data_IF_558916316479
#
_entry.id   IF_558916316479
#
_cell.length_a   1.000
_cell.length_b   1.000
_cell.length_c   1.000
_cell.angle_alpha   90.00
_cell.angle_beta   90.00
_cell.angle_gamma   90.00
#
_symmetry.space_group_name_H-M   'P 1'
#
loop_
_entity.id
_entity.type
_entity.pdbx_description
1 polymer ?
#
# COMPACT_ATOMS: atom_id res chain seq x y z
N UNK A 1 20.73 -14.24 0.60
CA UNK A 1 19.77 -14.12 1.97
C UNK A 1 19.28 -13.10 1.77
N UNK A 2 17.44 -13.01 2.70
CA UNK A 2 16.86 -11.68 2.50
C UNK A 2 16.66 -11.36 3.84
N UNK A 3 16.50 -10.05 3.78
CA UNK A 3 16.12 -9.55 5.38
C UNK A 3 14.30 -9.22 5.74
N UNK A 4 14.06 -9.72 6.66
CA UNK A 4 12.74 -10.00 7.13
C UNK A 4 12.53 -8.96 8.41
N UNK A 5 12.10 -7.79 8.30
CA UNK A 5 11.82 -6.98 9.56
C UNK A 5 10.45 -6.21 9.89
N UNK A 6 10.32 -6.50 10.93
CA UNK A 6 8.82 -5.81 11.42
C UNK A 6 9.32 -4.78 12.78
N UNK A 7 8.06 -4.06 12.35
CA UNK A 7 7.89 -2.98 13.52
C UNK A 7 6.81 -3.95 14.68
N UNK A 8 7.67 -3.93 15.69
CA UNK A 8 6.98 -4.61 16.56
C UNK A 8 7.38 -4.41 18.44
N UNK A 9 6.93 -2.85 18.84
CA UNK A 9 7.26 -2.31 19.86
C UNK A 9 7.03 -3.35 20.98
N UNK A 10 5.73 -3.63 21.09
CA UNK A 10 4.83 -4.14 22.45
C UNK A 10 5.24 -5.72 22.52
N UNK A 11 5.42 -6.52 21.41
CA UNK A 11 5.40 -7.91 21.94
C UNK A 11 7.16 -8.15 22.43
N UNK A 12 6.94 -9.02 23.61
CA UNK A 12 8.53 -9.36 24.38
C UNK A 12 9.55 -10.76 23.16
N UNK A 13 9.01 -10.99 22.00
CA UNK A 13 9.35 -12.14 21.30
C UNK A 13 8.39 -11.74 19.82
N UNK A 14 9.42 -11.94 18.75
CA UNK A 14 9.21 -11.90 17.57
C UNK A 14 9.39 -13.20 17.36
N UNK A 15 8.91 -14.20 16.67
CA UNK A 15 9.55 -14.70 15.67
C UNK A 15 8.79 -14.85 13.71
N UNK A 16 10.49 -15.09 13.08
CA UNK A 16 9.91 -15.53 11.46
C UNK A 16 9.10 -16.63 11.20
N UNK A 17 8.26 -16.78 10.26
CA UNK A 17 8.28 -18.40 9.63
C UNK A 17 7.99 -17.76 8.46
N UNK A 18 8.79 -18.93 7.30
CA UNK A 18 9.03 -19.23 6.35
C UNK A 18 8.83 -20.05 5.75
N UNK A 19 7.95 -20.67 4.94
CA UNK A 19 7.37 -21.93 4.15
C UNK A 19 7.30 -23.08 5.46
N UNK A 20 6.79 -22.44 6.68
CA UNK A 20 6.91 -23.70 7.56
C UNK A 20 8.17 -23.70 8.49
N UNK A 21 9.01 -23.26 8.35
CA UNK A 21 9.73 -22.98 8.99
C UNK A 21 10.15 -21.94 10.36
N UNK A 22 10.32 -21.84 11.20
CA UNK A 22 10.22 -20.56 12.54
C UNK A 22 12.00 -20.61 12.74
N UNK A 23 11.92 -19.30 12.79
CA UNK A 23 13.30 -18.70 13.03
C UNK A 23 13.43 -17.62 14.25
N UNK A 24 14.11 -17.72 14.70
CA UNK A 24 14.63 -16.19 15.78
C UNK A 24 14.68 -14.92 15.03
N UNK A 25 13.75 -13.90 15.80
CA UNK A 25 13.90 -12.43 15.71
C UNK A 25 15.05 -11.68 16.59
N UNK A 26 15.71 -10.69 16.23
CA UNK A 26 16.24 -10.28 17.18
C UNK A 26 15.40 -8.81 17.16
N UNK A 27 15.30 -8.06 18.14
CA UNK A 27 14.88 -6.79 18.37
C UNK A 27 15.92 -5.44 18.48
N UNK A 28 15.74 -4.73 17.96
CA UNK A 28 16.45 -3.40 18.18
C UNK A 28 15.90 -2.20 19.38
N UNK A 29 16.95 -1.19 19.84
CA UNK A 29 16.19 -0.09 20.57
C UNK A 29 15.02 0.21 20.10
N UNK A 30 14.51 0.52 18.90
CA UNK A 30 13.61 1.17 18.41
C UNK A 30 12.16 0.35 18.16
N UNK A 31 12.40 -0.90 18.62
CA UNK A 31 11.27 -1.99 18.30
C UNK A 31 11.12 -2.46 17.16
N UNK A 32 12.55 -2.50 16.43
CA UNK A 32 12.61 -3.43 15.05
C UNK A 32 13.17 -5.16 15.38
N UNK A 33 12.10 -5.44 14.73
CA UNK A 33 12.53 -7.19 15.02
C UNK A 33 13.24 -7.66 13.94
N UNK A 34 14.32 -8.10 13.43
CA UNK A 34 15.06 -8.65 12.01
C UNK A 34 15.68 -9.83 12.25
N UNK A 35 15.40 -10.58 11.25
CA UNK A 35 15.81 -11.89 11.27
C UNK A 35 16.84 -11.94 9.27
N UNK A 36 17.71 -12.85 9.25
CA UNK A 36 18.61 -12.61 8.11
C UNK A 36 17.94 -14.54 7.64
N UNK A 37 17.15 -14.73 6.47
CA UNK A 37 16.83 -16.14 5.92
C UNK A 37 17.27 -16.35 4.28
N UNK A 38 17.88 -17.62 4.41
CA UNK A 38 17.63 -17.83 2.69
C UNK A 38 16.69 -18.39 2.09
N UNK A 39 15.79 -17.61 1.77
CA UNK A 39 14.21 -17.45 0.80
C UNK A 39 14.26 -17.32 -0.53
N UNK A 40 14.01 -18.08 -1.31
CA UNK A 40 13.04 -17.94 -2.94
C UNK A 40 12.63 -16.48 -2.85
N UNK A 41 12.82 -15.84 -4.09
CA UNK A 41 11.79 -13.99 -3.83
C UNK A 41 10.47 -14.32 -3.79
N UNK A 42 9.75 -15.72 -3.69
CA UNK A 42 8.37 -15.60 -3.86
C UNK A 42 7.50 -16.49 -2.95
N UNK A 43 9.03 -16.27 -1.68
CA UNK A 43 8.21 -17.53 -0.40
C UNK A 43 7.66 -16.64 0.09
N UNK A 44 6.64 -17.86 0.86
CA UNK A 44 5.67 -17.37 2.03
C UNK A 44 5.86 -17.21 3.41
N UNK A 45 5.74 -16.29 4.06
CA UNK A 45 5.67 -15.89 5.40
C UNK A 45 4.67 -15.06 6.22
N UNK A 46 5.12 -15.30 7.35
CA UNK A 46 4.31 -14.50 8.62
C UNK A 46 5.01 -13.85 9.87
N UNK A 47 4.60 -13.17 11.12
CA UNK A 47 5.28 -13.01 11.97
C UNK A 47 4.11 -14.32 13.05
N UNK A 48 5.20 -14.80 14.42
CA UNK A 48 4.15 -15.00 15.25
C UNK A 48 4.99 -14.47 16.36
N UNK A 49 3.98 -13.68 17.28
CA UNK A 49 4.32 -12.70 18.52
C UNK A 49 3.75 -13.26 19.49
N UNK A 50 4.99 -13.30 20.52
CA UNK A 50 4.83 -13.53 22.39
C UNK A 50 5.51 -15.60 21.95
N UNK A 51 3.93 -15.70 22.92
CA UNK A 51 4.08 -17.43 22.87
C UNK A 51 2.92 -18.29 22.24
N UNK A 52 2.25 -17.63 21.30
CA UNK A 52 1.27 -17.52 20.18
C UNK A 52 1.68 -18.44 19.10
N UNK A 53 0.80 -19.41 18.53
CA UNK A 53 0.90 -19.95 17.54
C UNK A 53 0.58 -19.72 16.34
N UNK A 54 -0.47 -18.79 16.36
CA UNK A 54 -0.97 -17.73 15.39
C UNK A 54 0.29 -17.04 14.74
N UNK A 55 0.39 -17.51 12.91
CA UNK A 55 1.43 -16.65 12.22
C UNK A 55 0.33 -15.32 11.68
N UNK A 56 0.71 -14.04 11.82
CA UNK A 56 -0.30 -13.20 11.18
C UNK A 56 0.83 -12.78 10.17
N UNK A 57 0.15 -11.80 9.13
CA UNK A 57 0.61 -11.34 8.07
C UNK A 57 1.28 -10.03 8.35
N UNK A 58 2.26 -10.02 7.59
CA UNK A 58 3.26 -8.47 7.87
C UNK A 58 2.25 -8.03 7.44
N UNK A 59 2.34 -6.15 8.08
CA UNK A 59 1.84 -4.98 8.43
C UNK A 59 2.35 -4.29 6.72
N UNK A 60 3.24 -4.85 6.40
CA UNK A 60 4.12 -4.21 5.01
C UNK A 60 4.23 -5.54 4.18
N UNK A 61 3.22 -6.25 3.99
CA UNK A 61 3.26 -7.35 2.85
C UNK A 61 3.54 -6.57 1.61
N UNK A 62 4.20 -7.20 0.69
CA UNK A 62 4.12 -6.66 -0.59
C UNK A 62 3.14 -7.29 -1.54
N UNK A 63 2.94 -8.73 -1.55
CA UNK A 63 1.65 -9.24 -1.87
C UNK A 63 1.44 -10.36 -1.06
N UNK A 64 -0.22 -10.21 -1.05
CA UNK A 64 -2.05 -11.32 -0.25
C UNK A 64 -2.08 -12.22 -1.36
N UNK A 65 -1.46 -13.38 -1.58
CA UNK A 65 -2.26 -14.48 -3.08
C UNK A 65 -3.65 -14.90 -1.84
N UNK A 66 -3.60 -15.03 -1.06
CA UNK A 66 -4.51 -16.15 0.10
C UNK A 66 -5.55 -15.32 0.59
N UNK A 67 -5.50 -14.04 0.69
CA UNK A 67 -6.22 -12.92 1.45
C UNK A 67 -5.81 -12.40 2.70
N UNK A 68 -6.12 -11.73 3.10
CA UNK A 68 -5.57 -11.03 4.61
C UNK A 68 -5.22 -11.33 5.59
N UNK A 69 -6.11 -12.58 6.21
CA UNK A 69 -5.61 -13.34 7.63
C UNK A 69 -4.49 -14.42 6.83
N UNK A 70 -3.98 -14.96 5.70
CA UNK A 70 -3.16 -15.23 5.47
C UNK A 70 -1.66 -15.48 5.28
N UNK A 71 -0.82 -15.99 5.12
CA UNK A 71 0.82 -15.40 5.23
C UNK A 71 1.23 -14.42 3.96
N UNK A 72 1.80 -13.65 4.25
CA UNK A 72 1.93 -12.64 3.40
C UNK A 72 3.54 -13.40 2.31
N UNK A 73 3.40 -12.79 1.05
CA UNK A 73 3.91 -13.30 0.14
C UNK A 73 5.63 -12.23 -0.39
N UNK A 74 6.84 -13.00 -0.24
CA UNK A 74 7.72 -12.14 -0.76
C UNK A 74 7.62 -11.97 -2.15
N UNK A 75 7.40 -10.51 -2.69
CA UNK A 75 7.29 -10.18 -3.84
C UNK A 75 8.35 -8.79 -4.36
N UNK A 76 8.73 -9.02 -5.69
CA UNK A 76 9.51 -7.47 -6.27
C UNK A 76 8.85 -7.27 -8.02
N UNK A 77 8.32 -5.81 -7.73
CA UNK A 77 8.11 -6.06 -9.45
C UNK A 77 9.35 -6.00 -10.23
N UNK A 78 8.48 -6.55 -11.72
CA UNK A 78 9.36 -7.04 -12.36
C UNK A 78 9.81 -5.06 -13.45
N UNK A 79 11.27 -4.83 -12.94
CA UNK A 79 11.86 -3.44 -13.65
C UNK A 79 11.67 -3.59 -15.38
N UNK A 80 12.03 -4.96 -15.72
CA UNK A 80 12.01 -5.11 -17.10
C UNK A 80 10.79 -4.89 -18.02
N UNK A 81 9.49 -4.71 -16.97
CA UNK A 81 8.26 -4.71 -17.66
C UNK A 81 7.86 -3.02 -17.93
N UNK A 82 8.68 -2.15 -17.06
CA UNK A 82 8.12 -1.01 -17.88
C UNK A 82 8.24 -0.62 -18.88
N UNK A 83 7.61 -0.13 -19.79
CA UNK A 83 8.29 0.73 -20.70
C UNK A 83 8.24 1.98 -21.14
N UNK A 84 7.46 2.57 -19.93
CA UNK A 84 7.78 4.41 -19.41
C UNK A 84 8.48 4.69 -19.11
N UNK A 85 10.08 4.78 -19.77
CA UNK A 85 11.21 5.45 -19.89
C UNK A 85 10.49 6.78 -20.23
N UNK A 86 10.00 6.85 -20.99
CA UNK A 86 9.73 8.65 -21.87
C UNK A 86 8.78 9.28 -21.14
N UNK A 87 8.08 8.66 -20.46
CA UNK A 87 6.76 9.21 -19.25
C UNK A 87 7.64 10.54 -18.42
N UNK A 88 7.01 11.55 -18.57
CA UNK A 88 7.40 12.56 -17.93
C UNK A 88 6.00 13.48 -16.79
N UNK A 89 5.06 12.20 -16.82
CA UNK A 89 4.18 12.86 -15.94
C UNK A 89 3.09 13.80 -16.43
N UNK A 90 2.19 14.00 -15.99
CA UNK A 90 1.09 15.21 -16.14
C UNK A 90 1.07 15.83 -14.73
N UNK A 91 0.77 17.29 -15.60
CA UNK A 91 0.07 18.63 -14.45
C UNK A 91 -1.29 18.05 -14.41
N UNK A 92 -1.79 18.47 -12.89
CA UNK A 92 -3.19 18.07 -12.65
C UNK A 92 -3.91 19.61 -13.18
N UNK A 93 -3.16 20.51 -13.10
CA UNK A 93 -4.11 21.76 -13.46
C UNK A 93 -4.30 21.94 -14.63
N UNK A 94 -5.95 21.93 -15.23
CA UNK A 94 -6.34 21.48 -16.57
C UNK A 94 -6.74 20.34 -16.79
N UNK A 95 -5.66 19.18 -15.94
CA UNK A 95 -6.93 17.81 -16.57
C UNK A 95 -8.20 17.40 -16.66
N UNK A 96 -8.50 16.19 -16.93
CA UNK A 96 -9.75 15.86 -16.89
C UNK A 96 -9.47 14.05 -16.25
N UNK A 97 -10.34 13.95 -15.00
CA UNK A 97 -9.94 12.57 -14.25
C UNK A 97 -11.32 12.25 -14.18
N UNK A 98 -10.65 10.99 -14.95
CA UNK A 98 -11.82 9.74 -14.67
C UNK A 98 -11.76 8.55 -13.26
N UNK A 99 -12.77 9.06 -12.59
CA UNK A 99 -12.45 7.47 -11.32
C UNK A 99 -13.04 6.22 -12.06
N UNK A 100 -12.98 5.39 -11.72
CA UNK A 100 -12.77 4.23 -12.12
C UNK A 100 -12.64 3.17 -10.84
N UNK A 101 -13.57 2.17 -10.33
CA UNK A 101 -13.79 1.23 -9.81
C UNK A 101 -13.32 -0.39 -10.44
N UNK A 102 -12.45 -1.41 -9.79
CA UNK A 102 -11.74 -1.97 -10.91
C UNK A 102 -12.55 -3.28 -11.12
N UNK A 103 -12.62 -3.73 -10.21
CA UNK A 103 -13.99 -4.47 -9.89
C UNK A 103 -15.61 -4.58 -10.73
N UNK A 104 -15.70 -3.30 -11.07
CA UNK A 104 -16.91 -3.37 -12.02
C UNK A 104 -16.86 -2.44 -12.95
N UNK A 105 -15.78 -1.87 -13.38
CA UNK A 105 -15.25 -0.86 -14.58
C UNK A 105 -15.27 -2.32 -15.87
N UNK A 106 -15.23 -3.41 -15.82
CA UNK A 106 -15.40 -4.90 -16.81
C UNK A 106 -15.96 -5.69 -16.07
N UNK A 107 -16.40 -6.29 -16.89
CA UNK A 107 -17.15 -8.06 -16.50
C UNK A 107 -16.09 -8.72 -15.64
N UNK A 108 -15.08 -9.11 -16.55
CA UNK A 108 -13.85 -9.61 -15.27
C UNK A 108 -13.58 -8.74 -13.95
N UNK A 109 -13.30 -7.65 -14.50
CA UNK A 109 -13.57 -7.03 -12.73
C UNK A 109 -11.49 -7.10 -12.14
N UNK A 110 -10.40 -7.05 -13.46
CA UNK A 110 -9.62 -7.04 -13.16
C UNK A 110 -8.33 -6.14 -13.49
N UNK A 111 -7.22 -5.87 -13.23
CA UNK A 111 -6.59 -4.64 -13.79
C UNK A 111 -6.45 -5.28 -15.81
N UNK A 112 -5.85 -6.41 -15.82
CA UNK A 112 -5.90 -6.47 -16.61
C UNK A 112 -6.98 -6.12 -18.18
N UNK A 113 -8.27 -6.53 -17.66
CA UNK A 113 -9.62 -6.24 -17.98
C UNK A 113 -9.45 -4.86 -18.38
N UNK A 114 -8.79 -4.02 -17.57
CA UNK A 114 -9.57 -2.55 -17.48
C UNK A 114 -8.25 -2.01 -18.68
N UNK A 115 -7.24 -2.61 -18.88
CA UNK A 115 -6.43 -2.22 -20.10
C UNK A 115 -6.92 -2.23 -21.44
N UNK A 116 -8.23 -2.74 -21.74
CA UNK A 116 -8.63 -2.91 -23.48
C UNK A 116 -9.81 -2.07 -23.18
N UNK A 117 -10.09 -0.90 -22.35
CA UNK A 117 -11.15 -0.08 -22.21
C UNK A 117 -9.90 1.25 -22.16
N UNK A 118 -8.47 1.28 -22.32
CA UNK A 118 -7.59 2.61 -21.64
C UNK A 118 -7.97 3.46 -23.31
N UNK A 119 -7.90 2.95 -24.61
CA UNK A 119 -8.16 3.73 -25.92
C UNK A 119 -9.61 4.52 -26.17
N UNK A 120 -10.65 4.26 -25.27
CA UNK A 120 -11.82 4.37 -25.18
C UNK A 120 -12.21 6.04 -24.42
N UNK A 121 -10.91 5.66 -23.33
CA UNK A 121 -10.88 6.99 -22.68
C UNK A 121 -9.91 7.90 -22.80
N UNK A 122 -8.69 7.43 -23.89
CA UNK A 122 -8.22 8.50 -24.28
C UNK A 122 -8.79 9.20 -25.42
N UNK A 123 -9.77 8.24 -26.19
CA UNK A 123 -10.62 9.19 -27.07
C UNK A 123 -11.83 10.32 -26.62
N UNK A 124 -12.18 9.89 -25.17
CA UNK A 124 -13.18 10.64 -24.37
C UNK A 124 -12.23 11.78 -24.58
N UNK A 125 -11.28 11.92 -24.36
CA UNK A 125 -10.33 13.07 -23.51
C UNK A 125 -9.97 13.13 -22.33
N UNK A 126 -10.04 11.86 -21.43
CA UNK A 126 -9.77 11.78 -20.11
C UNK A 126 -8.08 12.03 -20.36
N UNK A 127 -7.37 12.60 -19.25
CA UNK A 127 -5.62 12.78 -19.06
C UNK A 127 -5.57 11.64 -17.57
N UNK A 128 -6.25 11.61 -16.61
CA UNK A 128 -6.04 11.41 -15.41
C UNK A 128 -6.97 9.92 -15.20
N UNK A 129 -6.84 8.85 -14.90
CA UNK A 129 -7.01 7.82 -14.12
C UNK A 129 -7.00 7.51 -13.19
N UNK A 130 -8.31 7.77 -12.12
CA UNK A 130 -8.27 7.77 -11.02
C UNK A 130 -8.83 5.91 -10.69
N UNK A 131 -7.59 5.39 -9.83
CA UNK A 131 -8.45 4.04 -9.56
C UNK A 131 -8.81 3.84 -8.18
N UNK A 132 -10.02 3.68 -7.81
CA UNK A 132 -10.43 3.38 -6.33
C UNK A 132 -9.56 2.50 -5.39
N UNK A 133 -9.11 2.80 -3.90
CA UNK A 133 -8.34 2.05 -3.21
C UNK A 133 -8.24 0.39 -3.92
N UNK A 134 -7.03 -0.11 -3.87
CA UNK A 134 -6.31 -1.13 -4.16
C UNK A 134 -6.14 -1.84 -2.94
N UNK A 135 -6.02 -1.48 -2.32
CA UNK A 135 -5.31 -2.44 -1.03
C UNK A 135 -5.92 -3.42 -0.48
N UNK A 136 -5.14 -4.40 0.04
CA UNK A 136 -6.14 -5.77 0.05
C UNK A 136 -7.53 -5.47 1.68
N UNK A 137 -8.25 -6.17 1.22
CA UNK A 137 -9.16 -6.15 1.57
C UNK A 137 -9.73 -7.96 2.27
N UNK A 138 -10.93 -8.01 3.43
CA UNK A 138 -11.07 -9.28 3.20
C UNK A 138 -12.45 -9.51 2.56
N UNK A 139 -12.47 -10.80 1.61
CA UNK A 139 -13.36 -10.76 0.59
C UNK A 139 -13.13 -10.89 -1.10
N UNK A 140 -13.89 -10.96 -2.22
CA UNK A 140 -13.66 -10.73 -3.27
C UNK A 140 -13.93 -9.50 -4.05
N UNK A 141 -15.34 -8.84 -3.18
CA UNK A 141 -15.16 -7.64 -3.96
C UNK A 141 -15.73 -6.51 -2.73
N UNK A 142 -15.47 -5.50 -3.06
CA UNK A 142 -15.47 -4.06 -2.15
C UNK A 142 -14.76 -3.07 -2.95
N UNK A 143 -15.29 -1.60 -2.49
CA UNK A 143 -15.45 -0.46 -3.19
C UNK A 143 -13.84 -0.05 -2.48
N UNK A 144 -12.96 -0.87 -1.54
CA UNK A 144 -11.81 -0.85 -1.31
C UNK A 144 -11.43 -0.17 0.08
N UNK A 145 -12.15 0.65 0.29
CA UNK A 145 -12.15 1.54 1.73
C UNK A 145 -12.28 0.87 2.92
N UNK A 146 -12.36 -0.58 2.96
CA UNK A 146 -12.18 -1.56 3.38
C UNK A 146 -11.02 -2.13 3.74
N UNK A 147 -9.89 -1.69 3.25
CA UNK A 147 -8.53 -2.01 3.05
C UNK A 147 -7.53 -2.20 4.28
N UNK A 148 -7.09 -3.15 4.64
CA UNK A 148 -6.27 -3.29 6.12
C UNK A 148 -4.89 -3.77 5.52
N UNK A 149 -4.33 -4.27 4.77
CA UNK A 149 -3.32 -4.38 4.04
C UNK A 149 -2.65 -3.49 3.65
N UNK A 150 -2.35 -2.31 4.05
CA UNK A 150 -1.81 -0.98 2.71
C UNK A 150 -0.60 -1.44 1.87
N UNK A 151 0.41 -1.86 1.93
CA UNK A 151 0.86 -2.38 1.20
C UNK A 151 0.84 -3.40 0.00
N UNK A 152 -0.53 -3.98 0.16
CA UNK A 152 -0.63 -5.28 -0.63
C UNK A 152 -1.46 -4.85 -1.87
N UNK A 153 -1.24 -5.11 -3.08
CA UNK A 153 -2.22 -4.91 -3.91
C UNK A 153 -3.73 -5.65 -3.56
N UNK A 154 -4.81 -5.93 -3.56
CA UNK A 154 -5.83 -6.61 -3.53
C UNK A 154 -5.55 -7.91 -5.07
N UNK A 155 -5.40 -9.34 -4.60
CA UNK A 155 -4.96 -10.11 -5.49
C UNK A 155 -6.28 -10.19 -6.35
N UNK A 156 -7.53 -10.35 -5.88
CA UNK A 156 -8.78 -10.59 -7.10
C UNK A 156 -8.42 -9.95 -8.28
N UNK A 157 -7.78 -8.51 -8.25
CA UNK A 157 -7.76 -7.69 -8.95
C UNK A 157 -6.84 -7.95 -10.43
N UNK A 158 -5.43 -9.01 -9.71
CA UNK A 158 -4.34 -9.35 -10.63
C UNK A 158 -3.52 -9.12 -9.53
N UNK A 159 -3.47 -8.93 -8.25
CA UNK A 159 -2.29 -8.44 -7.75
C UNK A 159 -1.58 -7.38 -7.54
N UNK A 160 0.10 -7.01 -7.25
CA UNK A 160 0.59 -5.94 -7.74
C UNK A 160 1.10 -6.08 -9.42
N UNK A 161 1.39 -7.40 -9.72
CA UNK A 161 1.95 -7.85 -11.21
C UNK A 161 0.80 -6.93 -12.78
N UNK A 162 -0.55 -7.53 -11.47
CA UNK A 162 -1.64 -6.21 -12.44
C UNK A 162 -1.49 -5.24 -12.51
N UNK A 163 -1.67 -4.31 -11.22
CA UNK A 163 -1.52 -2.89 -11.17
C UNK A 163 -0.15 -2.54 -11.73
N UNK A 164 1.10 -3.05 -12.08
CA UNK A 164 1.84 -2.90 -12.83
C UNK A 164 2.01 -2.47 -14.32
N UNK A 165 1.24 -3.67 -14.96
CA UNK A 165 1.03 -3.83 -15.92
C UNK A 165 -0.27 -2.28 -16.24
N UNK A 166 -1.39 -2.51 -15.77
CA UNK A 166 -2.17 -0.94 -16.42
C UNK A 166 -1.48 -0.11 -15.84
N UNK A 167 -0.47 0.64 -15.40
CA UNK A 167 -0.04 1.74 -14.88
C UNK A 167 0.80 1.81 -16.31
N UNK A 168 1.64 1.17 -16.54
CA UNK A 168 2.42 1.03 -17.46
C UNK A 168 1.90 0.85 -18.65
N UNK A 169 0.76 0.22 -18.80
CA UNK A 169 -0.55 0.69 -20.49
C UNK A 169 -0.77 2.20 -19.92
N UNK A 170 -1.65 2.67 -19.04
CA UNK A 170 -1.67 4.29 -18.94
C UNK A 170 -0.62 5.00 -19.72
N UNK A 171 0.45 5.01 -19.28
CA UNK A 171 1.74 5.51 -19.43
C UNK A 171 2.20 6.04 -21.25
N UNK A 172 2.07 4.55 -22.04
CA UNK A 172 2.39 4.23 -23.04
C UNK A 172 1.35 5.09 -23.98
N UNK A 173 0.01 4.95 -22.96
CA UNK A 173 -1.58 5.92 -24.07
C UNK A 173 -1.18 7.02 -23.48
N UNK A 174 -0.44 7.76 -22.99
CA UNK A 174 -0.61 8.91 -22.28
C UNK A 174 -1.39 9.38 -21.10
N UNK A 175 -1.74 8.41 -20.60
CA UNK A 175 -2.88 8.76 -19.43
C UNK A 175 -2.16 8.78 -18.33
N UNK A 176 -2.04 10.07 -17.05
CA UNK A 176 -1.68 9.16 -15.83
C UNK A 176 -2.79 8.88 -15.00
N UNK A 177 -1.39 8.06 -14.00
CA UNK A 177 -2.82 7.89 -12.71
C UNK A 177 -2.51 7.89 -11.59
N UNK A 178 -3.73 8.70 -11.11
CA UNK A 178 -3.96 8.34 -9.62
C UNK A 178 -4.46 7.44 -8.70
N UNK A 179 -4.45 7.20 -7.75
CA UNK A 179 -4.61 6.14 -6.61
C UNK A 179 -5.24 6.70 -5.15
N UNK A 180 -6.41 6.45 -5.49
CA UNK A 180 -7.37 6.78 -4.21
C UNK A 180 -6.70 5.61 -2.55
N UNK A 181 -6.06 6.44 -1.91
CA UNK A 181 -5.49 5.94 -0.46
C UNK A 181 -6.40 6.52 0.64
N UNK A 182 -6.30 5.26 1.65
CA UNK A 182 -6.93 5.17 2.42
C UNK A 182 -6.06 5.25 3.88
N UNK A 183 -5.84 6.61 4.44
CA UNK A 183 -4.84 6.72 5.78
C UNK A 183 -5.44 7.02 6.95
N UNK A 184 -7.07 6.69 6.75
CA UNK A 184 -7.91 7.89 8.18
C UNK A 184 -8.36 6.82 8.95
N UNK A 185 -8.48 5.27 8.46
CA UNK A 185 -9.01 4.24 8.80
C UNK A 185 -8.42 2.62 8.59
N UNK A 186 -8.45 1.48 8.98
CA UNK A 186 -8.47 0.54 8.39
C UNK A 186 -9.96 -0.30 8.33
N UNK A 187 -9.90 -1.26 7.66
CA UNK A 187 -11.42 -2.09 7.57
C UNK A 187 -11.15 -2.92 8.87
N UNK A 188 -12.56 -3.13 8.83
CA UNK A 188 -13.02 -3.93 10.17
C UNK A 188 -12.68 -5.40 9.82
N UNK A 189 -12.13 -6.35 9.07
CA UNK A 189 -11.39 -7.57 9.07
C UNK A 189 -10.42 -7.84 8.18
N UNK A 190 -8.96 -8.55 8.66
CA UNK A 190 -7.14 -8.72 8.49
C UNK A 190 -6.88 -7.67 9.07
N UNK A 191 -6.90 -6.32 9.98
CA UNK A 191 -6.23 -5.35 10.39
C UNK A 191 -5.68 -6.31 11.59
N UNK A 192 -4.44 -6.50 11.91
CA UNK A 192 -3.95 -6.78 13.18
C UNK A 192 -2.47 -6.26 13.87
N UNK A 193 -3.08 -4.54 12.90
CA UNK A 193 -1.29 -3.60 13.53
C UNK A 193 -1.55 -3.76 15.26
N UNK A 194 -2.75 -3.57 15.84
CA UNK A 194 -2.83 -3.47 17.23
C UNK A 194 -2.18 -4.60 18.24
N UNK A 195 -1.67 -5.76 17.32
CA UNK A 195 -1.28 -6.73 17.76
C UNK A 195 0.38 -6.58 17.74
N UNK A 196 0.73 -5.93 16.56
CA UNK A 196 2.29 -5.25 16.21
C UNK A 196 2.87 -4.39 17.31
N UNK A 197 1.48 -3.15 17.36
CA UNK A 197 2.48 -1.91 18.34
C UNK A 197 1.82 -0.94 18.40
N UNK A 198 1.56 0.12 18.72
CA UNK A 198 0.43 1.15 19.17
C UNK A 198 0.23 2.07 17.49
N UNK A 199 0.11 1.46 16.50
CA UNK A 199 -0.19 1.93 15.15
C UNK A 199 -1.78 2.30 15.39
N UNK A 200 -2.81 1.80 16.09
CA UNK A 200 -4.03 2.44 16.50
C UNK A 200 -4.07 3.18 18.25
N UNK A 201 -5.00 3.89 18.45
CA UNK A 201 -4.70 4.99 19.38
C UNK A 201 -6.87 4.87 20.17
N UNK A 202 -7.06 5.21 20.98
CA UNK A 202 -7.86 5.54 21.51
C UNK A 202 -9.03 6.76 20.86
N UNK A 203 -9.90 6.14 20.44
CA UNK A 203 -10.93 7.20 19.25
C UNK A 203 -11.37 6.35 18.15
N UNK A 204 -12.66 6.87 17.75
CA UNK A 204 -13.31 6.24 16.54
C UNK A 204 -13.32 7.14 15.50
N UNK A 205 -13.33 6.95 14.28
CA UNK A 205 -13.42 7.33 13.21
C UNK A 205 -15.26 6.89 13.07
N UNK A 206 -16.22 7.03 12.11
CA UNK A 206 -17.36 6.58 11.36
C UNK A 206 -16.80 5.31 11.24
N UNK A 207 -15.84 4.34 10.91
CA UNK A 207 -15.56 3.81 10.02
C UNK A 207 -13.89 2.57 10.86
N UNK A 208 -14.25 3.12 12.18
CA UNK A 208 -12.72 2.18 13.25
C UNK A 208 -12.42 3.30 13.98
N UNK A 209 -11.27 2.24 14.43
CA UNK A 209 -10.45 3.22 15.33
C UNK A 209 -9.40 4.17 15.00
N UNK A 210 -9.16 4.77 15.29
CA UNK A 210 -8.30 6.26 15.20
C UNK A 210 -6.67 6.13 14.91
N UNK A 211 -6.33 6.00 13.85
CA UNK A 211 -5.00 6.00 13.64
C UNK A 211 -4.05 6.51 14.53
N UNK A 212 -3.05 6.29 15.07
CA UNK A 212 -2.41 6.80 15.93
C UNK A 212 -1.21 8.03 15.31
N UNK A 213 -1.55 9.06 15.21
CA UNK A 213 -0.43 9.95 14.24
C UNK A 213 0.11 10.99 15.00
N UNK A 214 0.07 11.21 16.86
CA UNK A 214 0.38 12.19 17.57
C UNK A 214 0.56 11.64 19.24
N UNK A 215 0.51 10.17 19.13
CA UNK A 215 0.52 9.56 21.05
C UNK A 215 1.64 9.06 20.70
N UNK A 216 2.01 8.30 21.62
CA UNK A 216 3.25 7.55 21.76
C UNK A 216 3.79 6.76 20.58
N UNK A 217 4.72 6.67 20.57
CA UNK A 217 5.18 5.85 19.32
C UNK A 217 4.77 6.20 17.98
N UNK A 218 3.93 7.28 17.56
CA UNK A 218 3.59 7.76 16.19
C UNK A 218 4.47 7.94 15.27
N UNK A 219 5.80 8.43 15.21
CA UNK A 219 6.60 8.83 14.65
C UNK A 219 6.67 7.49 13.80
N UNK A 220 6.52 6.03 13.82
CA UNK A 220 7.00 4.97 13.05
C UNK A 220 5.77 4.66 12.69
N UNK A 221 4.15 5.04 13.45
CA UNK A 221 3.02 5.04 12.20
C UNK A 221 3.30 5.92 11.20
N UNK A 222 3.37 7.05 11.65
CA UNK A 222 3.49 8.54 10.20
C UNK A 222 4.28 7.72 9.38
N UNK A 223 5.51 7.60 9.58
CA UNK A 223 6.67 6.57 8.58
C UNK A 223 5.59 5.49 7.75
N UNK A 224 5.36 4.54 8.78
CA UNK A 224 4.43 3.67 8.21
C UNK A 224 3.68 3.99 6.86
N UNK A 225 2.79 5.44 7.13
CA UNK A 225 1.79 5.69 6.08
C UNK A 225 2.70 6.90 5.28
N UNK A 226 3.53 7.41 5.35
CA UNK A 226 4.38 8.04 4.07
C UNK A 226 4.95 7.26 3.39
N UNK A 227 5.95 6.29 3.65
CA UNK A 227 6.27 5.26 3.12
C UNK A 227 5.54 4.65 1.97
N UNK A 228 4.03 4.39 2.66
CA UNK A 228 3.12 3.50 1.78
C UNK A 228 2.31 4.97 0.01
N UNK A 229 2.61 5.73 1.20
CA UNK A 229 2.33 6.80 -0.47
C UNK A 229 3.36 6.70 -0.82
N UNK A 230 4.64 7.28 -0.80
CA UNK A 230 5.89 7.48 -1.27
C UNK A 230 6.45 6.30 -2.54
N UNK A 231 5.93 4.47 -1.72
CA UNK A 231 6.00 3.56 -2.92
C UNK A 231 5.09 3.85 -3.86
N UNK A 232 3.85 4.07 -3.34
CA UNK A 232 2.72 3.72 -5.17
C UNK A 232 3.56 4.70 -6.09
N UNK A 233 4.09 5.79 -5.68
CA UNK A 233 4.79 6.23 -7.01
C UNK A 233 6.00 6.72 -7.15
N UNK A 234 7.25 5.51 -6.02
CA UNK A 234 8.23 5.00 -6.60
C UNK A 234 8.28 4.09 -6.81
N UNK A 235 7.70 2.98 -6.95
CA UNK A 235 7.62 1.38 -7.47
C UNK A 235 6.56 1.43 -8.18
N UNK A 236 4.97 1.68 -8.07
CA UNK A 236 4.25 1.21 -9.19
C UNK A 236 3.91 2.50 -10.03
N UNK A 237 4.77 3.43 -10.22
CA UNK A 237 4.93 4.46 -10.84
C UNK A 237 3.61 5.46 -10.85
N UNK A 238 2.18 5.21 -9.76
CA UNK A 238 1.45 6.35 -9.79
C UNK A 238 1.76 7.58 -9.91
N UNK A 239 1.12 8.82 -10.31
CA UNK A 239 1.28 9.92 -10.74
C UNK A 239 0.77 10.77 -9.70
N UNK A 240 -0.11 10.33 -8.77
CA UNK A 240 -0.91 10.76 -7.82
C UNK A 240 -1.50 10.56 -6.85
N UNK A 241 -1.75 11.00 -5.78
CA UNK A 241 -2.82 10.41 -4.76
C UNK A 241 -3.69 11.39 -4.48
N UNK A 242 -5.22 10.27 -4.70
CA UNK A 242 -6.11 11.01 -3.77
C UNK A 242 -6.31 10.47 -2.83
N UNK A 243 -6.28 11.56 -1.23
CA UNK A 243 -6.52 11.11 0.45
C UNK A 243 -7.69 10.99 0.42
N UNK A 244 -7.74 9.81 1.05
CA UNK A 244 -9.47 9.69 1.67
C UNK A 244 -9.60 10.41 3.17
N UNK A 245 -10.89 11.13 3.30
CA UNK A 245 -11.20 11.72 4.33
C UNK A 245 -10.39 12.39 5.07
N UNK A 246 -9.56 13.19 4.05
CA UNK A 246 -8.28 13.89 5.36
C UNK A 246 -8.69 14.33 6.24
N UNK A 247 -10.21 14.86 6.90
CA UNK A 247 -10.61 15.96 7.76
C UNK A 247 -10.51 14.98 9.13
N UNK A 248 -10.76 13.73 8.59
CA UNK A 248 -10.73 12.47 10.07
C UNK A 248 -9.04 11.65 9.99
N UNK A 249 -8.17 12.64 10.04
CA UNK A 249 -6.66 12.83 10.51
C UNK A 249 -6.67 13.15 11.62
N UNK A 250 -6.61 12.83 12.31
CA UNK A 250 -6.44 13.92 14.00
C UNK A 250 -4.80 13.80 14.37
N UNK A 251 -4.32 14.27 13.94
CA UNK A 251 -3.00 15.19 13.89
C UNK A 251 -2.39 16.25 14.68
N UNK A 252 -2.43 16.35 16.06
CA UNK A 252 -2.35 17.60 16.61
C UNK A 252 -0.36 17.65 16.76
N UNK A 253 0.21 17.34 16.34
CA UNK A 253 1.61 17.20 16.17
C UNK A 253 2.06 18.54 15.00
N UNK A 254 3.42 19.57 15.61
CA UNK A 254 3.78 20.57 15.10
C UNK A 254 3.67 20.51 13.77
N UNK A 255 3.84 19.46 13.04
CA UNK A 255 3.62 19.66 11.34
C UNK A 255 2.63 18.51 11.38
N UNK A 256 1.64 18.72 10.62
CA UNK A 256 0.68 18.26 10.19
C UNK A 256 1.05 16.93 9.02
N UNK A 257 1.01 15.64 9.17
CA UNK A 257 1.11 14.88 8.98
C UNK A 257 0.97 14.69 6.98
N UNK A 258 -0.11 15.58 6.55
CA UNK A 258 -0.65 16.09 5.30
C UNK A 258 0.83 16.98 4.72
N UNK A 259 0.93 17.59 5.62
CA UNK A 259 2.21 18.56 5.57
C UNK A 259 3.16 18.25 5.47
N UNK A 260 3.95 16.97 5.92
CA UNK A 260 5.02 16.19 5.82
C UNK A 260 5.01 15.38 4.68
N UNK A 261 3.96 14.53 4.10
CA UNK A 261 3.29 13.52 3.26
C UNK A 261 3.59 15.38 2.02
N UNK A 262 3.13 16.21 1.78
CA UNK A 262 3.57 16.78 0.61
C UNK A 262 5.28 17.09 0.60
N UNK A 263 5.81 17.61 1.44
CA UNK A 263 6.94 17.95 1.33
C UNK A 263 8.30 16.39 0.65
N UNK A 264 7.66 15.46 1.35
CA UNK A 264 8.40 13.95 0.76
C UNK A 264 7.69 13.45 -0.32
N UNK A 265 6.72 14.00 -0.30
CA UNK A 265 6.56 13.81 -2.46
C UNK A 265 7.14 14.67 -3.07
N UNK A 266 7.19 16.07 -2.73
CA UNK A 266 8.01 17.29 -3.52
C UNK A 266 9.47 16.87 -3.99
N UNK A 267 10.07 15.91 -2.36
CA UNK A 267 11.38 15.62 -2.84
C UNK A 267 11.34 14.41 -3.80
N UNK A 268 10.33 13.66 -3.61
CA UNK A 268 9.98 12.26 -4.60
C UNK A 268 9.80 12.85 -6.20
N UNK A 269 9.25 13.78 -6.08
CA UNK A 269 9.10 14.21 -7.82
C UNK A 269 10.03 15.00 -8.27
N UNK A 270 11.21 15.43 -7.85
CA UNK A 270 12.56 16.00 -8.08
C UNK A 270 13.18 15.27 -8.37
N UNK A 271 13.27 14.26 -7.31
CA UNK A 271 14.30 12.89 -7.98
C UNK A 271 13.79 12.08 -8.50
N UNK A 272 12.09 11.85 -8.53
CA UNK A 272 12.03 11.08 -10.20
C UNK A 272 12.22 11.60 -11.75
N UNK A 273 12.18 13.35 -11.57
CA UNK A 273 11.75 13.59 -12.58
C UNK A 273 10.52 13.83 -13.58
N UNK A 274 9.69 14.04 -12.96
CA UNK A 274 8.26 14.01 -13.52
C UNK A 274 7.05 14.56 -11.88
N UNK A 275 6.54 15.42 -12.50
CA UNK A 275 5.68 15.75 -11.12
C UNK A 275 4.51 14.89 -10.68
N UNK A 276 4.80 14.93 -9.24
CA UNK A 276 3.62 14.43 -8.65
C UNK A 276 2.87 15.31 -7.99
N UNK A 277 1.37 14.81 -7.85
CA UNK A 277 0.00 15.46 -7.24
C UNK A 277 -0.66 14.79 -5.98
#
# INVERSE_FOLDING_TARGET
MTVFEVWAPNPDRVRLEVNGVVHPMTKDAQGWWRADVESAGDARYGFLLDDEDAVLPDPRSPRQPDGVHERSQLHQLDATRWTDALWTGRQLPGGVVYELHIGTFTPEGTFDAAIDRLDHLVELGVTFVEIMPVNAFNGTHGWGYDGVLWYAVHEAYGGPDGLQRLVDACHARGLAVLLDVVYNHLGPSGNYLDRYGPYLTEGQTSWGQTVNLAGPDSGEVRRYIIENALRWMREFHIDGLRLDAVHALADTTAVHLLEELAVHTTALSAHLGRPLT
#
